data_IF_723874685196
#
_entry.id   IF_723874685196
#
_cell.length_a   1.000
_cell.length_b   1.000
_cell.length_c   1.000
_cell.angle_alpha   90.00
_cell.angle_beta   90.00
_cell.angle_gamma   90.00
#
_symmetry.space_group_name_H-M   'P 1'
#
loop_
_entity.id
_entity.type
_entity.pdbx_description
1 polymer ?
#
# COMPACT_ATOMS: atom_id res chain seq x y z
N UNK A 1 16.04 -12.73 0.62
CA UNK A 1 17.13 -12.53 -0.09
C UNK A 1 18.01 -10.94 0.05
N UNK A 2 19.53 -11.30 -0.43
CA UNK A 2 20.28 -10.45 -0.02
C UNK A 2 20.59 -9.27 -1.04
N UNK A 3 19.51 -9.15 -2.16
CA UNK A 3 19.79 -9.00 -3.54
C UNK A 3 19.19 -7.76 -3.05
N UNK A 4 19.80 -6.26 -4.01
CA UNK A 4 19.27 -4.77 -3.70
C UNK A 4 17.47 -5.11 -4.09
N UNK A 5 17.93 -5.75 -5.20
CA UNK A 5 16.19 -5.93 -6.19
C UNK A 5 15.18 -6.83 -5.01
N UNK A 6 15.53 -7.39 -4.27
CA UNK A 6 14.61 -8.05 -3.64
C UNK A 6 14.10 -7.02 -1.89
N UNK A 7 13.26 -6.32 -1.95
CA UNK A 7 12.81 -5.42 -1.21
C UNK A 7 11.67 -5.55 -0.52
N UNK A 8 11.69 -5.43 0.99
CA UNK A 8 9.87 -5.45 1.25
C UNK A 8 9.27 -4.55 0.59
N UNK A 9 7.95 -5.07 0.28
CA UNK A 9 6.69 -4.79 -0.37
C UNK A 9 6.06 -3.63 0.05
N UNK A 10 6.27 -2.50 -0.52
CA UNK A 10 5.10 -0.99 -0.01
C UNK A 10 3.82 -1.71 -0.18
N UNK A 11 3.39 -1.25 1.63
CA UNK A 11 1.64 -2.20 1.64
C UNK A 11 1.06 -1.14 2.57
N UNK A 12 1.19 0.24 1.79
CA UNK A 12 0.51 1.23 2.52
C UNK A 12 -0.97 1.16 2.46
N UNK A 13 -1.29 0.80 0.97
CA UNK A 13 -2.96 0.00 -0.06
C UNK A 13 -2.49 -0.71 -1.10
N UNK A 14 -3.65 -0.90 -1.88
CA UNK A 14 -3.63 -2.07 -2.93
C UNK A 14 -2.52 -1.17 -3.75
N UNK A 15 -2.80 -0.09 -4.38
CA UNK A 15 -1.90 0.50 -4.90
C UNK A 15 -0.77 0.67 -5.37
N UNK A 16 -0.29 0.82 -3.84
CA UNK A 16 1.01 0.77 -3.54
C UNK A 16 1.77 -0.36 -3.27
N UNK A 17 1.39 -1.54 -3.50
CA UNK A 17 1.29 -2.86 -3.33
C UNK A 17 1.69 -3.37 -5.32
N UNK A 18 0.80 -2.86 -5.87
CA UNK A 18 0.39 -2.77 -7.28
C UNK A 18 1.48 -2.03 -8.50
N UNK A 19 1.85 -1.09 -7.95
CA UNK A 19 2.71 0.17 -8.32
C UNK A 19 4.52 -0.47 -7.83
N UNK A 20 4.73 -1.15 -6.63
CA UNK A 20 5.78 -1.54 -6.30
C UNK A 20 6.07 -2.79 -7.43
N UNK A 21 5.28 -3.90 -7.39
CA UNK A 21 5.19 -4.97 -8.35
C UNK A 21 5.74 -4.76 -9.97
N UNK A 22 5.54 -3.46 -10.20
CA UNK A 22 5.54 -3.38 -11.50
C UNK A 22 6.45 -1.93 -11.87
N UNK A 23 7.67 -2.23 -10.51
CA UNK A 23 8.32 -0.79 -10.66
C UNK A 23 9.90 -1.73 -11.60
N UNK A 24 10.60 -0.71 -11.84
CA UNK A 24 11.83 -0.78 -13.15
C UNK A 24 12.75 -0.17 -12.32
N UNK A 25 13.94 -0.84 -12.59
CA UNK A 25 15.15 -0.36 -11.46
C UNK A 25 16.24 0.18 -12.50
N UNK A 26 16.76 0.96 -12.82
CA UNK A 26 18.41 1.10 -13.18
C UNK A 26 19.62 0.04 -12.22
N UNK A 27 19.51 0.75 -10.83
CA UNK A 27 20.35 0.20 -10.52
C UNK A 27 20.34 -1.38 -10.04
N UNK A 28 21.59 -1.33 -8.88
CA UNK A 28 21.58 -2.93 -8.43
C UNK A 28 22.92 -3.68 -9.41
N UNK A 29 22.59 -4.87 -9.07
CA UNK A 29 24.00 -5.65 -9.68
C UNK A 29 23.67 -5.80 -11.87
N UNK A 30 24.87 -5.38 -12.12
CA UNK A 30 24.88 -5.58 -13.67
C UNK A 30 24.53 -3.91 -13.91
N UNK A 31 23.88 -3.30 -13.14
CA UNK A 31 23.37 -1.79 -13.18
C UNK A 31 24.17 -0.67 -12.96
N UNK A 32 23.27 0.29 -13.19
CA UNK A 32 24.06 1.62 -12.46
C UNK A 32 24.24 1.78 -11.42
N UNK A 33 24.80 3.05 -10.63
CA UNK A 33 24.93 3.55 -9.73
C UNK A 33 24.57 4.97 -9.47
N UNK A 34 24.19 5.62 -8.56
CA UNK A 34 23.41 6.65 -8.47
C UNK A 34 25.34 7.82 -8.75
N UNK A 35 26.18 7.76 -8.51
CA UNK A 35 26.55 8.72 -8.85
C UNK A 35 27.61 8.55 -10.41
N UNK A 36 26.81 7.30 -10.96
CA UNK A 36 27.71 7.60 -12.21
C UNK A 36 26.27 7.83 -13.20
N UNK A 37 25.54 7.94 -13.15
CA UNK A 37 24.08 8.02 -13.58
C UNK A 37 24.46 9.71 -14.07
N UNK A 38 24.26 10.08 -15.34
CA UNK A 38 24.05 11.25 -15.86
C UNK A 38 22.55 11.83 -16.15
N UNK A 39 22.59 12.86 -16.95
CA UNK A 39 21.09 13.51 -17.11
C UNK A 39 20.67 12.70 -18.15
N UNK A 40 21.29 12.36 -19.34
CA UNK A 40 20.92 11.35 -20.58
C UNK A 40 20.48 10.00 -20.05
N UNK A 41 20.79 8.93 -18.86
CA UNK A 41 19.69 7.92 -18.35
C UNK A 41 18.58 8.25 -17.77
N UNK A 42 18.30 9.66 -17.27
CA UNK A 42 17.22 9.93 -16.45
C UNK A 42 16.48 10.49 -17.31
N UNK A 43 16.52 11.01 -18.10
CA UNK A 43 15.58 11.82 -19.15
C UNK A 43 14.85 10.73 -20.14
N UNK A 44 13.54 11.13 -20.30
CA UNK A 44 12.40 10.21 -21.41
C UNK A 44 13.24 10.65 -22.49
N UNK A 45 12.80 9.10 -22.79
CA UNK A 45 13.03 8.81 -24.40
C UNK A 45 12.07 8.57 -25.31
N UNK A 46 11.91 8.80 -26.55
CA UNK A 46 10.80 8.62 -26.84
C UNK A 46 10.39 7.04 -27.17
N UNK A 47 11.19 6.11 -27.11
CA UNK A 47 11.05 4.62 -26.69
C UNK A 47 10.14 4.01 -25.59
N UNK A 48 9.81 5.12 -24.45
CA UNK A 48 9.01 5.17 -23.15
C UNK A 48 7.79 4.86 -23.88
N UNK A 49 7.18 5.29 -24.49
CA UNK A 49 5.71 5.50 -24.61
C UNK A 49 5.45 3.97 -24.68
N UNK A 50 4.11 4.47 -24.08
CA UNK A 50 3.21 2.91 -23.91
C UNK A 50 4.13 1.97 -22.89
N UNK A 51 5.32 1.78 -22.97
CA UNK A 51 6.46 1.25 -21.94
C UNK A 51 6.85 1.16 -20.33
N UNK A 52 7.53 2.46 -19.98
CA UNK A 52 7.83 3.02 -19.38
C UNK A 52 7.05 4.80 -18.53
N UNK A 53 6.31 4.77 -17.55
CA UNK A 53 5.66 6.16 -17.84
C UNK A 53 6.47 7.27 -17.25
N UNK A 54 6.26 8.60 -17.96
CA UNK A 54 7.13 9.54 -18.23
C UNK A 54 6.90 10.31 -16.68
N UNK A 55 5.94 10.21 -16.18
CA UNK A 55 5.55 10.81 -15.14
C UNK A 55 5.67 10.29 -13.76
N UNK A 56 5.16 8.86 -13.47
CA UNK A 56 5.98 8.41 -12.14
C UNK A 56 7.26 7.40 -11.58
N UNK A 57 8.39 8.52 -10.94
CA UNK A 57 9.71 7.85 -10.76
C UNK A 57 9.53 8.72 -9.46
N UNK A 58 10.34 8.32 -8.52
CA UNK A 58 10.63 8.99 -7.20
C UNK A 58 11.12 10.65 -7.25
N UNK A 59 10.75 11.44 -6.50
CA UNK A 59 11.74 12.74 -6.45
C UNK A 59 13.21 12.41 -5.62
N UNK A 60 14.16 13.30 -5.92
CA UNK A 60 15.30 13.60 -5.29
C UNK A 60 16.35 12.40 -6.34
N UNK A 61 17.48 11.64 -5.73
CA UNK A 61 18.67 11.25 -6.10
C UNK A 61 17.86 10.04 -6.72
N UNK A 62 17.17 9.53 -6.86
CA UNK A 62 16.59 8.29 -7.87
C UNK A 62 15.97 8.77 -9.41
N UNK A 63 15.74 10.07 -9.28
CA UNK A 63 14.61 10.52 -10.31
C UNK A 63 15.09 10.40 -11.75
N UNK A 64 14.48 9.20 -12.42
CA UNK A 64 14.64 8.97 -13.73
C UNK A 64 15.15 7.58 -13.72
N UNK A 65 16.24 7.12 -12.36
CA UNK A 65 16.67 5.52 -12.80
C UNK A 65 16.12 4.76 -11.87
N UNK A 66 14.64 4.81 -11.14
CA UNK A 66 13.33 3.73 -11.23
C UNK A 66 12.43 4.39 -11.85
N UNK A 67 11.95 4.04 -12.61
CA UNK A 67 10.67 3.87 -13.10
C UNK A 67 9.65 2.72 -12.90
N UNK A 68 8.22 3.24 -13.48
CA UNK A 68 7.10 2.42 -13.47
C UNK A 68 6.75 1.98 -14.90
N UNK A 69 6.78 0.58 -15.31
CA UNK A 69 6.04 0.04 -16.05
C UNK A 69 4.30 0.73 -16.37
N UNK A 70 4.40 1.22 -17.55
CA UNK A 70 3.05 1.57 -17.97
C UNK A 70 1.82 0.51 -18.07
N UNK A 71 0.82 1.11 -17.93
CA UNK A 71 -0.72 0.29 -18.03
C UNK A 71 -0.55 -0.90 -18.63
N UNK A 72 -0.64 -1.15 -20.01
CA UNK A 72 -0.93 -1.67 -20.86
C UNK A 72 0.67 -2.83 -21.32
N UNK A 73 1.71 -1.91 -20.80
CA UNK A 73 3.29 -2.78 -21.01
C UNK A 73 3.15 -4.02 -20.36
N UNK A 74 3.90 -4.68 -21.26
CA UNK A 74 4.35 -6.41 -20.35
C UNK A 74 5.90 -6.24 -21.42
N UNK A 75 6.29 -7.16 -20.53
CA UNK A 75 7.71 -8.36 -21.34
C UNK A 75 7.56 -9.20 -21.78
N UNK A 76 8.34 -9.28 -22.95
CA UNK A 76 8.35 -10.46 -23.80
C UNK A 76 9.60 -11.26 -22.86
N UNK A 77 9.60 -12.96 -23.93
CA UNK A 77 10.26 -13.87 -23.65
C UNK A 77 12.11 -13.62 -23.38
N UNK A 78 12.22 -12.26 -23.60
CA UNK A 78 13.89 -11.85 -23.78
C UNK A 78 14.09 -10.89 -22.39
N UNK A 79 13.02 -10.58 -22.29
CA UNK A 79 12.93 -8.86 -21.03
C UNK A 79 13.03 -7.44 -21.32
N UNK A 80 12.25 -7.69 -22.76
CA UNK A 80 12.60 -6.35 -23.95
C UNK A 80 10.51 -5.63 -23.23
N UNK A 81 10.78 -4.82 -23.32
CA UNK A 81 9.06 -3.73 -22.92
C UNK A 81 8.32 -4.32 -23.77
N UNK A 82 7.59 -4.75 -24.22
CA UNK A 82 6.18 -4.56 -25.38
C UNK A 82 4.98 -3.50 -24.65
N UNK A 83 4.21 -2.76 -25.63
CA UNK A 83 3.40 -2.07 -26.02
C UNK A 83 2.19 -2.34 -27.04
N UNK A 84 0.57 -2.61 -26.32
CA UNK A 84 0.07 -3.88 -27.49
C UNK A 84 -0.31 -2.48 -28.44
N UNK A 85 -1.10 -2.66 -29.64
CA UNK A 85 -1.29 -1.70 -30.81
C UNK A 85 -2.32 -2.58 -31.78
N UNK A 86 -3.72 -1.93 -31.89
CA UNK A 86 -4.55 -2.11 -33.23
C UNK A 86 -4.18 -1.96 -34.35
N UNK A 87 -3.89 -3.02 -35.13
CA UNK A 87 -3.58 -3.40 -36.75
C UNK A 87 -4.19 -2.34 -37.02
N UNK A 88 -3.97 -2.11 -38.36
CA UNK A 88 -4.66 -1.48 -39.19
C UNK A 88 -4.12 -2.22 -41.16
N UNK A 89 -5.28 -2.72 -41.20
CA UNK A 89 -5.50 -3.55 -42.78
C UNK A 89 -5.41 -2.12 -44.14
N UNK A 90 -3.93 -2.39 -43.66
CA UNK A 90 -3.58 -1.19 -45.46
C UNK A 90 -4.74 -1.04 -46.61
N UNK A 91 -5.06 -2.63 -46.98
CA UNK A 91 -5.60 -3.26 -48.17
C UNK A 91 -6.81 -2.34 -48.06
N UNK A 92 -8.00 -2.03 -47.39
CA UNK A 92 -9.28 -1.76 -46.64
C UNK A 92 -9.52 -0.47 -46.14
N UNK A 93 -8.10 0.19 -45.15
CA UNK A 93 -7.82 1.66 -44.23
C UNK A 93 -9.05 1.34 -43.27
N UNK A 94 -9.48 -0.18 -43.03
CA UNK A 94 -9.49 -0.37 -41.56
C UNK A 94 -8.88 -0.50 -40.43
N UNK A 95 -9.40 -0.13 -39.29
CA UNK A 95 -8.92 -0.30 -37.90
C UNK A 95 -9.81 -1.87 -37.50
N UNK A 96 -8.81 -2.40 -37.51
CA UNK A 96 -8.82 -4.04 -36.77
C UNK A 96 -9.10 -3.85 -35.16
N UNK A 97 -9.54 -5.26 -34.62
CA UNK A 97 -9.85 -5.66 -33.37
C UNK A 97 -7.89 -5.87 -32.98
N UNK A 98 -7.09 -6.49 -33.86
CA UNK A 98 -5.56 -7.65 -33.87
C UNK A 98 -5.13 -6.95 -32.87
N UNK A 99 -5.04 -7.14 -31.74
CA UNK A 99 -3.67 -6.18 -31.76
C UNK A 99 -2.54 -7.17 -31.57
N UNK A 100 -1.35 -6.48 -31.59
CA UNK A 100 0.06 -7.14 -31.69
C UNK A 100 1.05 -6.05 -30.85
N UNK A 101 1.64 -6.80 -30.29
CA UNK A 101 2.59 -6.36 -29.04
C UNK A 101 3.81 -6.70 -29.86
N UNK A 102 4.49 -4.66 -29.89
CA UNK A 102 5.55 -4.43 -30.42
C UNK A 102 6.95 -4.35 -29.32
N UNK A 103 8.01 -4.40 -29.65
CA UNK A 103 8.92 -3.55 -28.79
C UNK A 103 9.66 -2.32 -29.48
N UNK A 104 10.20 -1.35 -28.81
CA UNK A 104 10.53 -0.04 -29.40
C UNK A 104 11.48 -0.10 -31.32
N UNK A 105 11.78 -1.23 -31.04
CA UNK A 105 12.80 -1.31 -32.24
C UNK A 105 11.67 -1.55 -33.24
N UNK A 106 11.12 -2.44 -33.45
CA UNK A 106 10.02 -2.72 -34.18
C UNK A 106 9.16 -1.75 -34.30
N UNK A 107 8.21 -1.10 -33.54
CA UNK A 107 7.62 0.03 -33.86
C UNK A 107 8.12 0.82 -34.53
N UNK A 108 9.84 1.27 -34.55
CA UNK A 108 10.40 2.19 -35.50
C UNK A 108 9.61 2.14 -36.80
N UNK A 109 9.84 0.88 -37.35
CA UNK A 109 9.19 0.70 -38.53
C UNK A 109 7.62 1.43 -39.36
N UNK A 110 7.42 1.50 -37.81
CA UNK A 110 5.40 1.81 -38.38
C UNK A 110 4.94 3.27 -37.75
N UNK A 111 4.31 3.72 -38.88
CA UNK A 111 3.55 4.58 -38.57
C UNK A 111 2.71 4.20 -37.01
N UNK A 112 2.02 4.88 -36.47
CA UNK A 112 1.25 4.84 -35.25
C UNK A 112 0.35 5.95 -34.94
N UNK A 113 -0.96 5.88 -35.15
CA UNK A 113 -1.68 7.22 -34.83
C UNK A 113 -2.42 7.09 -33.27
N UNK A 114 -2.95 8.20 -32.45
CA UNK A 114 -3.51 7.90 -31.68
C UNK A 114 -4.91 7.32 -31.29
N UNK A 115 -5.41 6.93 -30.40
CA UNK A 115 -5.91 6.00 -29.65
C UNK A 115 -7.39 7.14 -29.75
N UNK A 116 -7.40 8.79 -30.05
CA UNK A 116 -8.23 9.63 -29.87
C UNK A 116 -8.92 9.64 -31.29
N UNK A 117 -8.25 9.10 -32.14
CA UNK A 117 -8.76 8.99 -33.60
C UNK A 117 -9.62 8.67 -34.40
N UNK A 118 -10.52 9.52 -34.79
CA UNK A 118 -12.05 9.43 -35.49
C UNK A 118 -12.52 8.56 -36.47
N UNK A 119 -13.12 7.47 -36.13
CA UNK A 119 -13.64 6.50 -37.03
C UNK A 119 -14.65 6.65 -37.46
N UNK A 120 -14.79 6.37 -38.82
CA UNK A 120 -16.01 5.61 -39.26
C UNK A 120 -16.95 4.71 -38.83
N UNK A 121 -18.19 3.97 -38.95
CA UNK A 121 -18.94 3.11 -38.46
C UNK A 121 -18.59 1.85 -39.16
N UNK A 122 -17.70 2.28 -40.44
CA UNK A 122 -16.94 0.90 -41.02
C UNK A 122 -15.22 0.59 -40.55
N UNK A 123 -15.37 1.53 -39.69
CA UNK A 123 -13.78 1.46 -38.99
C UNK A 123 -12.55 1.72 -39.60
N UNK A 124 -12.91 2.75 -40.90
CA UNK A 124 -11.62 3.52 -41.76
C UNK A 124 -11.82 4.89 -40.84
N UNK A 125 -10.44 5.23 -41.04
CA UNK A 125 -10.43 6.61 -40.43
C UNK A 125 -11.56 8.20 -40.47
N UNK A 126 -12.20 8.56 -40.48
CA UNK A 126 -12.76 9.60 -40.46
C UNK A 126 -12.48 11.19 -41.33
N UNK A 127 -10.94 11.21 -41.30
CA UNK A 127 -9.96 12.19 -41.44
C UNK A 127 -9.22 11.56 -42.18
N UNK A 128 -8.66 12.57 -43.43
CA UNK A 128 -7.65 11.94 -44.13
C UNK A 128 -6.44 12.43 -43.92
N UNK A 129 -6.25 13.21 -42.75
CA UNK A 129 -5.18 13.54 -42.04
C UNK A 129 -5.35 12.99 -40.46
N UNK A 130 -4.44 12.48 -39.83
CA UNK A 130 -4.31 11.85 -38.44
C UNK A 130 -3.18 12.28 -37.78
N UNK A 131 -3.20 12.92 -36.36
CA UNK A 131 -2.09 12.63 -35.57
C UNK A 131 -1.67 11.00 -35.06
N UNK A 132 -0.19 11.34 -35.52
CA UNK A 132 0.68 10.08 -35.09
C UNK A 132 2.06 10.68 -34.80
N UNK A 133 2.94 9.03 -34.95
CA UNK A 133 4.25 8.77 -34.41
C UNK A 133 4.66 8.18 -35.07
N UNK A 134 5.89 8.53 -35.40
CA UNK A 134 7.19 7.82 -36.84
C UNK A 134 8.67 7.77 -36.20
N UNK A 135 9.21 7.00 -35.89
CA UNK A 135 10.59 7.30 -34.66
C UNK A 135 10.76 8.52 -34.11
N UNK A 136 9.53 8.93 -33.13
CA UNK A 136 9.84 10.03 -32.18
C UNK A 136 8.91 11.29 -32.93
N UNK A 137 8.87 11.43 -33.83
CA UNK A 137 8.29 12.46 -34.77
C UNK A 137 6.85 12.11 -33.85
N UNK A 138 6.17 13.45 -33.61
CA UNK A 138 4.78 13.66 -33.71
C UNK A 138 3.85 14.74 -34.39
N UNK A 139 3.77 14.51 -35.69
CA UNK A 139 2.99 14.88 -37.03
C UNK A 139 2.08 14.64 -37.26
N UNK A 140 1.21 15.59 -38.17
CA UNK A 140 0.23 14.63 -38.79
C UNK A 140 0.61 13.99 -40.06
N UNK A 141 0.18 12.35 -40.41
CA UNK A 141 0.24 11.57 -40.94
C UNK A 141 -1.13 11.44 -42.63
N UNK A 142 -0.73 11.39 -43.27
CA UNK A 142 -1.95 10.63 -44.23
C UNK A 142 -2.85 9.37 -43.68
N UNK A 143 -3.72 9.43 -43.24
CA UNK A 143 -4.48 8.11 -42.95
C UNK A 143 -4.15 7.09 -43.31
N UNK A 144 -3.59 7.23 -44.25
CA UNK A 144 -3.22 5.34 -45.63
C UNK A 144 -2.26 4.97 -45.28
N UNK A 145 -1.21 5.90 -44.29
CA UNK A 145 -0.20 5.45 -44.17
C UNK A 145 0.20 4.82 -42.94
N UNK A 146 -0.78 4.98 -42.17
CA UNK A 146 -0.87 4.59 -40.86
C UNK A 146 -0.60 2.80 -40.57
N UNK A 147 -0.14 2.28 -39.62
CA UNK A 147 0.25 1.05 -39.49
C UNK A 147 -0.80 0.41 -38.22
N UNK A 148 -0.74 1.17 -37.26
CA UNK A 148 -1.25 1.07 -36.22
C UNK A 148 -2.02 1.95 -35.72
N UNK A 149 -2.67 1.57 -34.55
CA UNK A 149 -3.65 2.67 -33.58
C UNK A 149 -3.54 2.10 -31.95
N UNK A 150 -3.59 3.27 -31.41
CA UNK A 150 -2.95 2.99 -29.81
C UNK A 150 -4.43 2.36 -29.45
N UNK A 151 -3.95 1.10 -28.30
CA UNK A 151 -5.27 0.76 -27.58
C UNK A 151 -6.15 1.66 -26.95
N UNK A 152 -5.36 2.84 -26.41
CA UNK A 152 -6.24 3.48 -25.14
C UNK A 152 -5.02 4.67 -24.96
N UNK A 153 -5.69 5.98 -24.23
CA UNK A 153 -4.98 7.03 -23.93
C UNK A 153 -4.16 6.79 -22.77
N UNK A 154 -4.87 6.02 -21.79
CA UNK A 154 -4.24 5.45 -20.90
C UNK A 154 -3.00 4.64 -20.35
N UNK A 155 -2.34 3.61 -21.88
CA UNK A 155 -1.45 3.03 -22.65
C UNK A 155 0.00 4.21 -21.96
N UNK A 156 -0.20 5.19 -21.96
CA UNK A 156 1.54 6.02 -21.85
C UNK A 156 1.67 5.78 -20.68
N UNK A 157 1.10 6.01 -19.80
CA UNK A 157 1.05 5.97 -18.22
C UNK A 157 1.17 5.05 -17.28
N UNK A 158 1.91 4.82 -16.07
CA UNK A 158 1.63 3.95 -14.86
C UNK A 158 0.21 3.47 -14.89
N UNK A 159 -0.13 2.59 -13.66
CA UNK A 159 -1.59 2.57 -13.10
C UNK A 159 -1.74 3.92 -12.17
N UNK A 160 -0.77 4.07 -11.28
CA UNK A 160 -1.32 5.17 -10.51
C UNK A 160 -1.24 6.64 -11.04
N UNK A 161 -0.67 6.63 -12.48
CA UNK A 161 -0.94 8.06 -13.35
C UNK A 161 -2.11 8.30 -13.34
N UNK A 162 -2.56 6.86 -13.89
CA UNK A 162 -3.77 6.52 -14.97
C UNK A 162 -4.82 6.82 -13.85
N UNK A 163 -4.90 6.43 -12.96
CA UNK A 163 -6.10 7.34 -11.63
C UNK A 163 -6.20 8.90 -11.16
N UNK A 164 -5.58 9.52 -12.02
CA UNK A 164 -5.75 10.71 -11.88
C UNK A 164 -6.44 11.46 -13.22
N UNK A 165 -7.81 11.88 -12.25
CA UNK A 165 -9.06 12.61 -14.00
C UNK A 165 -8.05 14.01 -14.44
N UNK A 166 -8.20 14.06 -15.90
CA UNK A 166 -8.06 14.96 -16.04
C UNK A 166 -6.21 15.44 -16.71
N UNK A 167 -5.66 14.30 -16.70
CA UNK A 167 -4.24 14.27 -15.87
C UNK A 167 -3.52 15.71 -17.43
N UNK A 168 -3.98 15.35 -18.32
CA UNK A 168 -3.63 16.35 -19.67
C UNK A 168 -3.59 17.70 -18.77
N UNK A 169 -4.05 17.97 -17.86
CA UNK A 169 -4.37 19.44 -18.04
C UNK A 169 -3.26 20.22 -16.50
N UNK A 170 -3.08 18.72 -16.15
CA UNK A 170 -2.26 18.83 -14.98
C UNK A 170 -0.41 18.86 -15.37
N UNK A 171 0.48 20.14 -14.74
CA UNK A 171 1.85 19.87 -15.32
C UNK A 171 2.57 18.56 -14.45
N UNK A 172 3.30 18.24 -15.68
CA UNK A 172 4.36 17.50 -15.29
C UNK A 172 4.99 17.07 -13.71
N UNK A 173 5.67 18.06 -13.60
CA UNK A 173 6.09 17.86 -11.91
C UNK A 173 4.82 17.75 -10.79
N UNK A 174 3.55 18.35 -11.01
CA UNK A 174 2.48 18.50 -10.15
C UNK A 174 1.66 17.03 -10.13
N UNK A 175 1.70 16.15 -11.35
CA UNK A 175 1.00 15.12 -11.73
C UNK A 175 2.14 14.18 -11.46
N UNK A 176 3.44 13.86 -11.34
CA UNK A 176 4.31 13.01 -10.62
C UNK A 176 3.92 13.01 -9.15
N UNK A 177 4.32 14.42 -8.36
CA UNK A 177 3.95 14.19 -7.04
C UNK A 177 2.79 13.58 -6.18
N UNK A 178 1.49 14.12 -7.73
CA UNK A 178 0.35 13.29 -7.09
C UNK A 178 0.40 12.15 -7.17
N UNK A 179 0.59 11.21 -8.33
CA UNK A 179 0.70 9.84 -8.10
C UNK A 179 1.74 9.10 -7.03
N UNK A 180 2.53 9.68 -6.79
CA UNK A 180 3.73 9.29 -5.79
C UNK A 180 2.69 9.46 -4.53
N UNK A 181 1.43 10.78 -4.21
CA UNK A 181 1.20 10.97 -3.17
C UNK A 181 0.15 9.84 -2.90
N UNK A 182 -0.68 9.39 -4.17
CA UNK A 182 -1.53 8.60 -3.94
C UNK A 182 -1.08 7.12 -3.24
N UNK A 183 0.00 6.61 -3.69
CA UNK A 183 0.78 5.30 -2.66
C UNK A 183 0.95 5.59 -1.80
N UNK A 184 1.17 6.46 -1.36
CA UNK A 184 1.29 6.77 0.27
C UNK A 184 0.00 6.86 1.40
N UNK A 185 -1.39 6.72 0.61
CA UNK A 185 -2.85 7.03 1.63
C UNK A 185 -2.60 5.77 2.10
N UNK A 186 -3.35 6.55 3.34
CA UNK A 186 -3.29 5.67 4.27
C UNK A 186 -4.91 5.16 4.29
N UNK A 187 -5.24 3.78 4.11
CA UNK A 187 -6.20 3.19 4.15
C UNK A 187 -7.82 3.76 5.23
N UNK A 188 -8.66 4.27 5.08
CA UNK A 188 -9.58 4.76 6.02
C UNK A 188 -10.40 3.59 6.18
N UNK A 189 -11.00 3.75 7.73
CA UNK A 189 -12.34 3.00 8.16
C UNK A 189 -13.61 2.87 7.33
N UNK A 190 -14.00 4.44 6.14
CA UNK A 190 -15.29 4.07 5.56
C UNK A 190 -14.69 4.70 3.99
N UNK A 191 -13.65 4.16 3.54
CA UNK A 191 -13.11 5.03 1.94
C UNK A 191 -14.08 5.52 1.52
N UNK A 192 -14.12 6.30 0.54
CA UNK A 192 -15.27 6.68 -0.53
C UNK A 192 -14.37 7.08 -1.24
N UNK A 193 -14.91 6.29 -2.92
CA UNK A 193 -14.88 5.53 -4.43
C UNK A 193 -15.35 7.42 -4.73
N UNK A 194 -14.12 8.17 -5.73
CA UNK A 194 -13.62 9.37 -6.14
C UNK A 194 -15.37 9.67 -7.21
N UNK A 195 -16.01 10.71 -7.21
CA UNK A 195 -16.54 11.01 -7.85
C UNK A 195 -16.67 10.98 -9.44
N UNK A 196 -15.30 11.49 -9.60
CA UNK A 196 -14.58 11.82 -11.08
C UNK A 196 -13.31 10.75 -10.74
N UNK A 197 -13.89 9.87 -11.65
CA UNK A 197 -12.63 8.99 -11.97
C UNK A 197 -12.53 8.59 -13.27
N UNK A 198 -11.44 7.92 -13.43
CA UNK A 198 -11.09 7.37 -14.88
C UNK A 198 -11.33 6.15 -15.85
N UNK A 199 -11.84 5.24 -14.28
CA UNK A 199 -12.18 3.81 -15.18
C UNK A 199 -10.98 2.67 -14.75
N UNK A 200 -9.71 3.43 -14.30
CA UNK A 200 -8.49 2.74 -14.10
C UNK A 200 -8.83 2.08 -12.72
N UNK A 201 -9.19 3.26 -11.83
CA UNK A 201 -9.97 2.68 -10.30
C UNK A 201 -10.22 0.93 -9.62
N UNK A 202 -11.13 0.55 -10.88
CA UNK A 202 -11.92 -1.17 -10.91
C UNK A 202 -10.83 -1.70 -10.84
N UNK A 203 -9.92 -1.72 -12.58
CA UNK A 203 -9.25 -2.13 -12.47
C UNK A 203 -8.05 -2.66 -11.95
N UNK A 204 -7.39 -1.24 -11.42
CA UNK A 204 -6.68 -1.20 -10.26
C UNK A 204 -6.80 -2.08 -8.48
N UNK A 205 -8.31 -1.93 -8.43
CA UNK A 205 -8.50 -2.70 -7.35
C UNK A 205 -8.48 -4.34 -7.40
N UNK A 206 -9.04 -5.07 -8.56
CA UNK A 206 -9.37 -6.21 -9.55
C UNK A 206 -7.77 -6.71 -9.15
N UNK A 207 -6.53 -6.23 -9.97
CA UNK A 207 -5.72 -6.78 -9.92
C UNK A 207 -4.58 -6.52 -8.55
N UNK A 208 -4.77 -6.03 -7.80
CA UNK A 208 -4.62 -5.72 -6.86
C UNK A 208 -3.90 -6.66 -5.92
N UNK A 209 -4.80 -7.99 -6.38
CA UNK A 209 -4.80 -9.18 -5.33
C UNK A 209 -5.37 -8.73 -4.07
N UNK A 210 -5.45 -7.57 -2.99
CA UNK A 210 -6.43 -7.19 -2.07
C UNK A 210 -7.52 -7.33 -1.80
N UNK A 211 -8.26 -7.56 -3.12
CA UNK A 211 -10.03 -7.78 -2.64
C UNK A 211 -10.20 -9.45 -2.95
N UNK A 212 -11.21 -9.85 -2.60
CA UNK A 212 -11.22 -11.21 -2.66
C UNK A 212 -12.10 -11.54 -4.00
N UNK A 213 -11.62 -11.79 -5.03
CA UNK A 213 -12.73 -12.25 -6.46
C UNK A 213 -12.85 -13.65 -7.02
N UNK A 214 -14.01 -14.12 -7.31
CA UNK A 214 -14.88 -14.87 -7.66
C UNK A 214 -14.03 -15.76 -8.61
N UNK A 215 -13.66 -17.02 -8.81
CA UNK A 215 -12.77 -18.24 -9.28
C UNK A 215 -13.82 -18.59 -9.95
N UNK A 216 -15.03 -18.92 -9.99
CA UNK A 216 -15.83 -20.04 -10.67
C UNK A 216 -16.99 -18.75 -10.39
N UNK A 217 -18.35 -19.35 -11.29
CA UNK A 217 -19.89 -19.05 -11.39
C UNK A 217 -20.48 -19.46 -10.19
N UNK A 218 -21.27 -18.99 -9.79
CA UNK A 218 -21.91 -19.70 -8.40
C UNK A 218 -22.78 -18.81 -7.65
N UNK A 219 -23.70 -19.49 -7.23
CA UNK A 219 -24.69 -19.26 -6.08
C UNK A 219 -24.04 -18.92 -4.38
N UNK A 220 -24.45 -17.49 -3.67
CA UNK A 220 -24.05 -17.67 -2.70
C UNK A 220 -24.69 -18.38 -1.71
N UNK A 221 -23.93 -19.54 -0.88
CA UNK A 221 -25.05 -20.32 -0.26
C UNK A 221 -25.09 -19.66 1.60
N UNK A 222 -24.17 -19.18 1.37
CA UNK A 222 -23.16 -18.84 2.97
C UNK A 222 -21.98 -17.31 3.20
N UNK A 223 -22.37 -16.68 3.99
CA UNK A 223 -22.01 -15.18 3.81
C UNK A 223 -21.96 -14.52 5.20
N UNK A 224 -20.72 -14.15 5.92
CA UNK A 224 -20.81 -13.42 6.71
C UNK A 224 -19.54 -12.63 7.30
N UNK A 225 -18.78 -12.00 8.08
CA UNK A 225 -17.34 -11.43 7.92
C UNK A 225 -16.71 -11.81 7.94
N UNK A 226 -16.02 -13.68 8.10
CA UNK A 226 -15.26 -13.86 8.26
C UNK A 226 -14.99 -15.12 6.91
N UNK A 227 -16.06 -15.48 6.64
CA UNK A 227 -16.28 -16.33 5.49
C UNK A 227 -17.32 -15.95 4.19
N UNK A 228 -17.05 -16.39 3.31
CA UNK A 228 -18.11 -16.99 1.72
C UNK A 228 -18.49 -17.83 1.41
N UNK A 229 -18.86 -18.34 1.11
CA UNK A 229 -19.27 -20.08 0.50
C UNK A 229 -20.11 -19.74 -0.77
N UNK A 230 -19.33 -20.03 -2.08
CA UNK A 230 -19.99 -20.27 -3.43
C UNK A 230 -20.45 -21.24 -3.59
N UNK A 231 -21.55 -22.13 -3.80
CA UNK A 231 -22.11 -23.41 -4.47
C UNK A 231 -22.18 -22.76 -5.97
N UNK A 232 -21.27 -24.16 -6.59
CA UNK A 232 -21.00 -24.06 -8.05
C UNK A 232 -21.81 -25.37 -8.82
N UNK A 233 -22.20 -24.84 -10.11
CA UNK A 233 -23.27 -26.05 -10.82
C UNK A 233 -23.36 -27.10 -10.17
N UNK A 234 -21.63 -27.65 -10.76
CA UNK A 234 -21.73 -29.11 -10.35
C UNK A 234 -22.12 -29.97 -9.00
N UNK A 235 -22.07 -28.89 -8.17
CA UNK A 235 -22.66 -29.09 -6.50
C UNK A 235 -21.07 -28.75 -5.49
N UNK A 236 -20.14 -28.13 -6.36
CA UNK A 236 -19.05 -28.38 -5.66
C UNK A 236 -19.14 -26.89 -4.14
N UNK A 237 -17.96 -26.51 -3.70
CA UNK A 237 -18.37 -25.45 -2.88
C UNK A 237 -16.93 -24.89 -3.03
N UNK A 238 -16.95 -23.55 -3.02
CA UNK A 238 -16.43 -22.69 -3.02
C UNK A 238 -16.20 -22.25 -1.80
N UNK A 239 -14.80 -21.98 -0.80
CA UNK A 239 -15.19 -21.58 0.44
C UNK A 239 -13.86 -19.90 0.24
N UNK A 240 -14.44 -19.06 0.54
CA UNK A 240 -13.40 -17.99 1.05
C UNK A 240 -13.30 -17.27 2.00
N UNK A 241 -12.22 -16.93 2.58
CA UNK A 241 -11.55 -16.77 3.46
C UNK A 241 -11.48 -14.90 3.90
N UNK A 242 -12.12 -14.00 4.41
CA UNK A 242 -12.44 -12.99 4.70
C UNK A 242 -11.38 -12.51 5.65
N UNK A 243 -10.26 -11.36 5.04
CA UNK A 243 -8.98 -11.14 6.24
C UNK A 243 -9.62 -9.83 7.16
N UNK A 244 -9.81 -10.04 8.71
CA UNK A 244 -10.19 -8.84 9.60
C UNK A 244 -9.10 -8.31 10.09
N UNK A 245 -8.39 -7.10 9.83
CA UNK A 245 -7.79 -6.08 10.58
C UNK A 245 -6.48 -6.96 11.11
N UNK A 246 -5.78 -7.64 10.00
CA UNK A 246 -4.04 -7.89 9.58
C UNK A 246 -3.10 -6.89 9.67
N UNK A 247 -2.03 -6.83 10.26
CA UNK A 247 -1.35 -6.11 9.91
C UNK A 247 -0.74 -5.58 8.39
N UNK A 248 -0.15 -5.03 8.01
CA UNK A 248 0.53 -5.09 6.60
C UNK A 248 2.17 -4.72 7.02
N UNK A 249 2.98 -4.69 5.94
CA UNK A 249 4.17 -4.19 6.14
C UNK A 249 4.15 -2.75 6.55
N UNK A 250 3.27 -1.92 6.47
CA UNK A 250 3.72 -0.34 6.56
C UNK A 250 2.56 -0.07 8.08
N UNK A 251 2.02 -1.23 8.65
CA UNK A 251 1.37 -1.19 10.13
C UNK A 251 0.04 -0.56 9.79
N UNK A 252 -0.98 -0.60 8.62
CA UNK A 252 -1.91 -0.18 8.07
C UNK A 252 -2.84 -1.32 8.39
N UNK A 253 -4.04 -1.41 8.67
CA UNK A 253 -5.27 -2.32 8.23
C UNK A 253 -5.30 -2.85 7.07
N UNK A 254 -4.94 -3.97 7.05
CA UNK A 254 -5.53 -5.01 5.93
C UNK A 254 -7.03 -5.59 6.66
N UNK A 255 -8.18 -4.73 5.77
CA UNK A 255 -9.17 -5.21 6.12
C UNK A 255 -10.19 -5.63 4.87
N UNK A 256 -10.82 -6.87 4.56
CA UNK A 256 -11.58 -6.99 4.08
C UNK A 256 -13.00 -7.05 4.44
N UNK A 257 -14.12 -6.49 3.62
CA UNK A 257 -15.66 -6.62 3.38
C UNK A 257 -16.45 -6.99 2.70
N UNK A 258 -17.42 -7.77 2.82
CA UNK A 258 -18.00 -9.15 2.33
C UNK A 258 -19.26 -8.01 1.45
N UNK A 259 -19.40 -8.02 0.42
CA UNK A 259 -19.98 -7.57 -0.60
C UNK A 259 -21.52 -8.12 -0.80
N UNK A 260 -21.32 -9.22 -1.29
CA UNK A 260 -22.22 -10.66 -1.57
C UNK A 260 -22.86 -10.95 -0.55
N UNK A 261 -24.10 -11.08 -0.24
CA UNK A 261 -25.44 -12.06 0.36
C UNK A 261 -26.02 -13.13 0.02
N UNK A 262 -26.71 -13.78 1.29
CA UNK A 262 -27.06 -15.34 0.62
C UNK A 262 -28.30 -14.98 -0.58
N UNK A 263 -28.24 -15.85 -1.37
CA UNK A 263 -28.72 -16.17 -2.78
C UNK A 263 -28.28 -15.31 -3.86
N UNK A 264 -27.27 -14.64 -3.88
CA UNK A 264 -26.85 -13.99 -4.94
C UNK A 264 -26.51 -14.41 -5.76
N UNK A 265 -26.18 -14.37 -7.28
CA UNK A 265 -25.61 -14.99 -8.29
C UNK A 265 -23.78 -14.16 -8.35
N UNK A 266 -23.12 -15.17 -8.59
CA UNK A 266 -21.76 -14.65 -8.75
C UNK A 266 -21.21 -15.19 -10.60
N UNK A 267 -20.70 -13.88 -10.88
CA UNK A 267 -19.84 -14.97 -12.25
C UNK A 267 -18.24 -15.00 -11.60
N UNK A 268 -17.21 -15.50 -12.69
CA UNK A 268 -15.91 -15.65 -12.22
C UNK A 268 -15.64 -13.97 -12.76
N UNK A 269 -14.46 -13.62 -11.65
CA UNK A 269 -13.75 -11.98 -12.00
C UNK A 269 -14.76 -11.24 -10.95
N UNK A 270 -16.34 -11.23 -10.36
CA UNK A 270 -16.54 -10.22 -10.02
C UNK A 270 -16.28 -10.37 -8.37
N UNK A 271 -16.73 -9.20 -7.37
CA UNK A 271 -15.99 -9.04 -6.20
C UNK A 271 -16.65 -9.72 -5.28
N UNK A 272 -16.04 -10.73 -4.24
CA UNK A 272 -16.98 -11.12 -2.98
C UNK A 272 -16.75 -10.27 -2.09
N UNK A 273 -15.70 -9.68 -2.22
CA UNK A 273 -15.42 -8.56 -0.90
C UNK A 273 -14.27 -7.71 -1.88
N UNK A 274 -14.55 -6.25 -0.58
CA UNK A 274 -13.35 -5.35 -0.88
C UNK A 274 -12.33 -5.50 0.22
N UNK A 275 -11.59 -4.87 -0.51
CA UNK A 275 -10.17 -4.89 0.31
C UNK A 275 -9.99 -3.33 1.20
N UNK A 276 -8.61 -3.42 1.77
CA UNK A 276 -8.35 -1.93 2.26
C UNK A 276 -8.64 -0.77 0.85
N UNK A 277 -9.03 0.63 1.64
CA UNK A 277 -9.08 1.20 0.11
C UNK A 277 -9.78 1.18 -0.68
N UNK A 278 -11.09 0.22 -0.84
CA UNK A 278 -11.81 0.01 -1.70
C UNK A 278 -13.29 0.09 -1.48
N UNK A 279 -14.43 0.72 -2.42
CA UNK A 279 -15.68 0.51 -1.90
C UNK A 279 -15.91 0.37 -3.19
N UNK A 280 -17.05 -0.88 -3.35
CA UNK A 280 -17.95 -1.59 -4.26
C UNK A 280 -17.13 -2.07 -5.58
N UNK A 281 -15.51 -2.45 -5.50
CA UNK A 281 -14.63 -2.95 -6.38
C UNK A 281 -14.07 -1.63 -6.88
N UNK A 282 -14.21 -0.56 -6.55
CA UNK A 282 -13.23 0.62 -6.95
C UNK A 282 -12.06 1.25 -5.79
N UNK A 283 -10.97 1.14 -6.49
CA UNK A 283 -9.79 1.94 -5.77
C UNK A 283 -10.40 3.58 -4.59
N UNK A 284 -10.52 3.17 -3.40
CA UNK A 284 -11.39 4.09 -3.08
C UNK A 284 -9.74 4.79 -1.78
N UNK A 285 -9.17 5.76 -2.14
CA UNK A 285 -7.91 5.88 -1.25
C UNK A 285 -8.41 7.32 -0.83
N UNK A 286 -9.46 7.88 0.01
CA UNK A 286 -9.63 8.60 0.32
C UNK A 286 -10.97 9.01 0.44
N UNK A 287 -11.31 10.34 0.68
CA UNK A 287 -13.04 11.00 0.75
C UNK A 287 -13.32 12.05 -0.17
N UNK A 288 -14.66 12.31 -0.46
CA UNK A 288 -14.97 13.32 -1.26
C UNK A 288 -15.44 14.35 -0.40
N UNK A 289 -14.77 15.43 0.19
CA UNK A 289 -15.12 16.48 1.00
C UNK A 289 -15.77 17.80 0.17
N UNK A 290 -16.63 18.37 0.62
CA UNK A 290 -16.65 19.94 0.04
C UNK A 290 -15.77 20.97 0.47
N UNK A 291 -14.97 21.44 -0.39
CA UNK A 291 -13.69 22.51 -0.61
C UNK A 291 -14.13 23.42 -0.63
N UNK A 292 -13.61 24.87 -0.18
CA UNK A 292 -13.87 26.10 -0.66
C UNK A 292 -12.35 26.66 -0.98
N UNK A 293 -11.90 27.02 -1.80
CA UNK A 293 -10.84 28.10 -2.34
C UNK A 293 -10.64 29.42 -2.03
N UNK A 294 -10.73 29.91 -0.94
CA UNK A 294 -10.45 31.27 0.10
C UNK A 294 -9.41 31.60 0.45
N UNK A 295 -9.20 32.75 0.94
CA UNK A 295 -8.35 33.22 2.10
C UNK A 295 -9.05 33.13 2.97
N UNK A 296 -8.00 32.71 4.04
CA UNK A 296 -9.45 32.53 5.76
C UNK A 296 -8.21 32.94 6.84
N UNK A 297 -8.39 34.06 7.24
CA UNK A 297 -7.55 34.48 8.81
C UNK A 297 -6.44 34.21 8.55
N UNK A 298 -5.29 34.20 7.33
CA UNK A 298 -4.36 33.44 7.72
C UNK A 298 -3.89 32.13 7.72
N UNK A 299 -4.99 31.33 8.20
CA UNK A 299 -4.50 29.84 8.79
C UNK A 299 -4.38 28.88 7.66
N UNK A 300 -4.32 29.60 5.98
CA UNK A 300 -4.45 28.68 5.15
C UNK A 300 -3.05 28.96 4.00
N UNK A 301 -2.21 29.94 5.29
CA UNK A 301 -1.14 30.53 4.09
C UNK A 301 -0.17 29.32 3.90
N UNK A 302 0.32 29.29 2.64
CA UNK A 302 1.57 28.18 1.96
C UNK A 302 1.17 26.93 1.80
N UNK A 303 -0.48 27.03 1.94
CA UNK A 303 -1.17 25.67 1.04
C UNK A 303 -1.44 24.80 2.66
N UNK A 304 -1.37 25.43 3.68
CA UNK A 304 -2.20 24.72 4.79
C UNK A 304 -3.63 24.41 5.15
N UNK A 305 -4.44 23.80 5.72
CA UNK A 305 -5.56 23.07 4.98
C UNK A 305 -6.72 23.46 7.20
N UNK A 306 -7.89 24.29 6.16
CA UNK A 306 -8.71 24.49 7.78
C UNK A 306 -9.80 23.00 7.79
N UNK A 307 -9.97 22.48 8.54
CA UNK A 307 -11.01 21.77 8.78
C UNK A 307 -12.13 21.86 8.86
N UNK A 308 -13.47 21.29 9.11
CA UNK A 308 -14.41 21.24 10.29
C UNK A 308 -14.20 20.30 11.43
N UNK A 309 -14.66 20.42 12.37
CA UNK A 309 -14.85 19.71 13.32
C UNK A 309 -15.19 18.26 13.14
N UNK A 310 -16.68 18.65 12.27
CA UNK A 310 -17.45 17.36 11.84
C UNK A 310 -16.49 15.96 11.00
N UNK A 311 -15.27 16.34 10.79
CA UNK A 311 -14.95 15.26 9.93
C UNK A 311 -14.02 14.53 10.56
N UNK A 312 -13.85 15.46 12.08
CA UNK A 312 -13.31 14.36 13.05
C UNK A 312 -14.38 13.76 13.95
N UNK A 313 -15.31 14.17 13.52
CA UNK A 313 -16.29 13.74 14.46
C UNK A 313 -17.03 12.56 14.02
N UNK A 314 -17.63 12.74 13.02
CA UNK A 314 -18.07 11.54 11.86
C UNK A 314 -16.53 10.66 11.37
N UNK A 315 -15.66 10.38 11.56
CA UNK A 315 -14.81 9.66 11.37
C UNK A 315 -14.29 9.56 10.05
N UNK A 316 -15.05 10.31 9.59
CA UNK A 316 -14.46 10.50 8.24
C UNK A 316 -13.12 10.56 7.15
N UNK A 317 -11.92 11.14 8.12
CA UNK A 317 -10.52 10.64 8.16
C UNK A 317 -9.60 9.64 8.81
N UNK A 318 -10.53 8.84 9.45
CA UNK A 318 -9.98 7.82 10.77
C UNK A 318 -9.62 6.90 10.19
N UNK A 319 -8.48 6.28 10.94
CA UNK A 319 -8.01 5.26 10.47
C UNK A 319 -7.45 4.08 11.56
N UNK A 320 -7.30 2.78 11.18
CA UNK A 320 -7.07 1.83 11.91
C UNK A 320 -5.14 1.53 11.61
N UNK A 321 -4.87 2.08 12.67
CA UNK A 321 -2.95 1.32 12.55
C UNK A 321 -2.64 0.65 13.24
N UNK A 322 -1.69 -0.63 12.89
CA UNK A 322 -1.05 -2.50 14.07
C UNK A 322 -0.06 -2.01 13.60
N UNK A 323 0.56 -1.61 15.19
CA UNK A 323 1.79 -1.71 15.73
C UNK A 323 2.53 -3.27 16.35
N UNK A 324 3.10 -3.74 15.92
CA UNK A 324 3.90 -4.76 16.58
C UNK A 324 4.79 -4.32 17.12
N UNK A 325 5.51 -5.35 18.51
CA UNK A 325 6.31 -4.89 19.25
C UNK A 325 6.84 -6.71 19.75
N UNK A 326 7.92 -7.04 19.56
CA UNK A 326 8.74 -7.80 20.10
C UNK A 326 9.30 -8.13 21.29
N UNK A 327 9.14 -9.33 21.67
CA UNK A 327 9.99 -9.64 22.83
C UNK A 327 10.88 -10.80 23.05
N UNK A 328 11.92 -11.40 23.21
CA UNK A 328 12.73 -12.40 23.36
C UNK A 328 13.34 -12.55 24.42
N UNK A 329 13.65 -13.83 24.84
CA UNK A 329 14.22 -14.80 25.59
C UNK A 329 15.30 -15.09 25.22
N UNK A 330 17.11 -14.56 25.66
CA UNK A 330 18.10 -15.25 25.16
C UNK A 330 18.78 -16.01 26.09
N UNK A 331 19.79 -16.68 26.19
CA UNK A 331 20.84 -16.81 27.40
C UNK A 331 21.69 -16.56 27.00
N UNK A 332 22.23 -15.54 28.47
CA UNK A 332 23.21 -15.46 28.88
C UNK A 332 23.96 -15.64 29.62
N UNK A 333 25.16 -15.05 29.37
CA UNK A 333 26.71 -16.33 30.65
C UNK A 333 26.38 -16.01 32.11
N UNK A 334 25.01 -15.40 32.46
CA UNK A 334 24.61 -15.64 34.16
C UNK A 334 23.48 -16.75 34.24
N UNK A 335 22.95 -16.84 33.09
CA UNK A 335 22.01 -17.77 32.98
C UNK A 335 20.61 -17.18 31.88
N UNK A 336 19.18 -18.19 31.73
CA UNK A 336 18.57 -17.47 30.60
C UNK A 336 17.61 -16.35 31.14
N UNK A 337 17.30 -15.23 30.63
CA UNK A 337 16.32 -14.31 30.48
C UNK A 337 14.92 -15.34 30.28
N UNK A 338 13.68 -15.00 31.24
CA UNK A 338 12.59 -15.76 31.87
C UNK A 338 11.80 -14.34 31.21
N UNK A 339 10.29 -15.04 30.73
CA UNK A 339 9.35 -14.19 31.20
C UNK A 339 8.51 -14.74 31.55
N UNK A 340 7.90 -13.87 32.77
CA UNK A 340 7.21 -13.91 33.91
C UNK A 340 6.77 -13.23 34.38
N UNK A 341 5.29 -13.16 34.92
CA UNK A 341 4.43 -12.75 35.90
C UNK A 341 5.12 -11.59 37.22
N UNK A 342 5.95 -12.60 37.62
CA UNK A 342 7.14 -12.03 38.84
C UNK A 342 8.17 -11.10 38.72
N UNK A 343 7.70 -10.08 38.71
CA UNK A 343 8.47 -8.60 38.32
C UNK A 343 9.14 -8.15 39.50
N UNK A 344 10.09 -7.69 39.78
CA UNK A 344 10.94 -6.65 41.08
C UNK A 344 9.91 -5.44 40.98
N UNK A 345 9.80 -4.61 42.03
CA UNK A 345 9.50 -3.41 42.42
C UNK A 345 8.06 -3.10 41.33
N UNK A 346 7.24 -3.94 41.02
CA UNK A 346 5.98 -3.61 40.54
C UNK A 346 5.35 -3.59 41.40
N UNK A 347 4.06 -2.83 41.14
CA UNK A 347 2.67 -3.04 41.63
C UNK A 347 2.12 -3.96 41.06
N UNK A 348 0.98 -4.55 42.12
CA UNK A 348 -0.38 -5.42 41.20
C UNK A 348 -0.83 -4.73 40.16
N UNK A 349 -1.69 -3.50 40.56
CA UNK A 349 -2.24 -2.66 39.40
C UNK A 349 -1.40 -2.69 37.94
N UNK A 350 -0.32 -2.69 37.97
CA UNK A 350 0.56 -2.53 36.55
C UNK A 350 0.91 -4.21 36.08
N UNK A 351 0.46 -5.23 36.62
CA UNK A 351 0.52 -6.70 36.56
C UNK A 351 -1.22 -6.87 36.10
N UNK A 352 -2.13 -6.22 36.56
CA UNK A 352 -3.56 -6.42 36.27
C UNK A 352 -4.10 -7.21 34.74
N UNK A 353 -3.64 -6.57 33.82
CA UNK A 353 -3.85 -7.25 32.37
C UNK A 353 -3.15 -8.45 31.79
N UNK A 354 -1.90 -8.84 32.70
CA UNK A 354 -1.16 -9.74 32.29
C UNK A 354 -1.55 -11.55 32.97
N UNK A 355 -1.21 -12.27 31.85
CA UNK A 355 -1.49 -13.66 32.20
C UNK A 355 -1.05 -14.14 33.28
N UNK A 356 -1.06 -15.33 33.09
CA UNK A 356 -0.66 -16.02 34.14
C UNK A 356 1.34 -16.31 33.76
N UNK A 357 1.66 -16.37 32.61
CA UNK A 357 2.97 -16.16 32.14
C UNK A 357 3.15 -15.17 31.60
N UNK A 358 3.15 -13.81 32.18
CA UNK A 358 3.55 -12.56 32.32
C UNK A 358 2.98 -12.23 30.89
N UNK A 359 2.24 -12.06 30.11
CA UNK A 359 1.97 -11.95 28.56
C UNK A 359 0.39 -11.19 28.93
N UNK A 360 0.50 -9.44 28.58
CA UNK A 360 -0.87 -9.32 28.12
C UNK A 360 -1.97 -9.86 27.34
N UNK A 361 -3.00 -9.86 27.75
CA UNK A 361 -4.39 -10.41 27.28
C UNK A 361 -4.91 -9.68 25.97
N UNK A 362 -4.92 -10.35 25.36
CA UNK A 362 -5.87 -9.68 23.89
C UNK A 362 -7.23 -8.88 24.40
N UNK A 363 -7.67 -7.57 23.72
CA UNK A 363 -8.51 -6.56 24.64
C UNK A 363 -8.17 -5.94 25.40
N UNK A 364 -6.78 -5.68 26.15
CA UNK A 364 -6.52 -4.88 26.89
C UNK A 364 -6.24 -3.21 26.54
N UNK A 365 -6.94 -2.62 27.32
CA UNK A 365 -6.40 -1.09 26.75
C UNK A 365 -5.03 -0.97 27.55
N UNK A 366 -3.82 -0.15 26.70
CA UNK A 366 -2.62 0.00 26.79
C UNK A 366 -2.09 1.59 26.91
N UNK A 367 -1.54 1.81 27.65
CA UNK A 367 -0.69 3.57 27.75
C UNK A 367 0.86 3.59 27.16
N UNK A 368 1.65 4.25 27.40
CA UNK A 368 2.73 4.80 27.39
C UNK A 368 3.33 3.72 28.84
N UNK A 369 4.02 2.91 28.68
CA UNK A 369 4.57 2.13 30.37
C UNK A 369 4.22 1.36 30.33
N UNK A 370 2.72 0.73 29.80
CA UNK A 370 1.88 -0.18 30.73
C UNK A 370 2.95 -1.56 29.69
N UNK A 371 3.00 -2.47 30.81
CA UNK A 371 3.83 -3.29 30.35
C UNK A 371 3.39 -4.65 29.46
N UNK A 372 3.62 -4.66 28.35
CA UNK A 372 3.26 -6.40 27.25
C UNK A 372 3.45 -7.31 27.50
N UNK A 373 5.04 -7.39 28.03
CA UNK A 373 5.35 -8.82 27.92
C UNK A 373 6.29 -8.54 29.30
N UNK A 374 6.10 -9.43 30.32
CA UNK A 374 7.27 -9.54 31.73
C UNK A 374 8.54 -10.26 31.96
N UNK A 375 9.53 -9.70 31.71
CA UNK A 375 10.65 -10.12 31.39
C UNK A 375 11.64 -10.08 32.33
N UNK A 376 12.37 -11.00 32.86
CA UNK A 376 13.38 -10.69 33.39
C UNK A 376 14.88 -10.99 33.22
N UNK A 377 15.64 -10.87 33.48
CA UNK A 377 17.00 -10.87 32.76
C UNK A 377 17.81 -11.15 34.33
N UNK A 378 19.03 -11.86 34.47
CA UNK A 378 19.85 -12.32 35.59
C UNK A 378 20.61 -11.21 35.59
N UNK A 379 21.17 -10.79 36.85
CA UNK A 379 22.09 -9.82 37.33
C UNK A 379 23.85 -10.48 37.65
N UNK A 380 24.81 -9.29 36.94
CA UNK A 380 26.32 -9.85 37.57
C UNK A 380 26.05 -8.84 38.82
N UNK A 381 27.53 -9.46 39.31
CA UNK A 381 27.99 -8.70 40.58
C UNK A 381 28.27 -7.23 40.09
N UNK A 382 28.56 -6.98 39.32
CA UNK A 382 28.76 -5.41 38.84
C UNK A 382 27.50 -4.42 39.43
N UNK A 383 26.24 -5.23 39.00
CA UNK A 383 24.79 -4.42 38.27
C UNK A 383 23.99 -4.45 39.91
N UNK A 384 24.95 -5.16 41.13
CA UNK A 384 24.76 -4.89 42.36
C UNK A 384 24.44 -4.04 43.34
N UNK A 385 23.43 -3.07 43.55
CA UNK A 385 23.92 -2.07 44.30
C UNK A 385 24.53 -2.40 45.76
N UNK A 386 24.70 -1.34 46.56
CA UNK A 386 25.70 -1.71 47.64
C UNK A 386 25.34 -2.52 48.77
N UNK A 387 23.30 -2.50 48.97
CA UNK A 387 22.57 -3.16 49.78
C UNK A 387 22.34 -3.92 49.55
N UNK A 388 22.05 -4.74 48.26
CA UNK A 388 21.80 -5.83 47.35
C UNK A 388 23.52 -6.53 47.91
N UNK A 389 24.56 -5.95 47.45
CA UNK A 389 26.18 -7.01 48.13
C UNK A 389 26.10 -7.54 49.21
N UNK A 390 25.39 -6.65 50.22
CA UNK A 390 25.77 -6.62 51.30
C UNK A 390 24.53 -8.00 51.68
N UNK A 391 23.42 -7.63 51.08
CA UNK A 391 22.11 -9.16 51.27
C UNK A 391 22.88 -10.21 50.76
N UNK A 392 23.42 -9.97 49.61
CA UNK A 392 24.30 -11.42 49.36
C UNK A 392 25.17 -12.16 49.92
N UNK A 393 26.19 -11.25 51.02
CA UNK A 393 26.72 -11.62 51.45
C UNK A 393 26.23 -12.18 53.00
N UNK A 394 25.31 -11.54 53.28
CA UNK A 394 24.10 -11.98 55.05
C UNK A 394 23.44 -13.63 54.30
N UNK A 395 22.69 -13.60 53.02
CA UNK A 395 22.33 -14.67 52.85
C UNK A 395 22.73 -15.92 51.86
N UNK A 396 23.56 -15.42 51.30
CA UNK A 396 24.12 -16.42 50.47
C UNK A 396 23.73 -16.69 48.88
N UNK A 397 24.11 -17.07 48.02
CA UNK A 397 23.71 -17.15 46.85
C UNK A 397 22.44 -17.76 46.84
N UNK A 398 21.54 -18.15 47.22
CA UNK A 398 20.15 -18.70 46.86
C UNK A 398 19.00 -18.03 46.28
N UNK A 399 19.31 -16.30 46.45
CA UNK A 399 18.74 -15.38 45.30
C UNK A 399 18.93 -15.25 44.12
N UNK A 400 18.90 -15.97 43.11
CA UNK A 400 19.23 -15.29 41.73
C UNK A 400 18.38 -14.04 42.07
N UNK A 401 19.47 -12.44 41.79
CA UNK A 401 19.05 -11.48 41.71
C UNK A 401 18.92 -11.22 39.84
N UNK A 402 17.32 -11.08 39.48
CA UNK A 402 17.14 -10.62 38.33
C UNK A 402 16.39 -9.09 38.33
N UNK A 403 16.93 -8.11 36.84
CA UNK A 403 16.45 -7.42 36.61
C UNK A 403 15.21 -7.02 35.68
N UNK A 404 14.21 -6.27 36.04
CA UNK A 404 13.00 -5.84 35.15
C UNK A 404 13.40 -5.65 33.86
N UNK A 405 13.52 -6.36 32.70
CA UNK A 405 13.78 -5.84 31.49
C UNK A 405 12.24 -6.31 30.90
N UNK A 406 11.51 -5.88 30.99
CA UNK A 406 10.24 -5.92 30.19
C UNK A 406 9.73 -5.02 28.74
N UNK A 407 9.32 -5.63 28.09
CA UNK A 407 8.45 -4.52 27.18
C UNK A 407 7.49 -3.82 27.65
N UNK A 408 7.73 -2.67 27.65
CA UNK A 408 6.72 -1.82 27.55
C UNK A 408 6.57 -1.11 26.99
N UNK A 409 4.92 -0.87 26.46
CA UNK A 409 4.46 0.40 25.80
C UNK A 409 5.41 1.75 25.69
N UNK A 410 5.69 1.66 24.02
CA UNK A 410 6.41 3.60 24.16
C UNK A 410 5.68 4.44 23.85
N UNK A 411 6.31 5.88 23.60
CA UNK A 411 5.47 6.65 23.78
C UNK A 411 5.01 6.72 22.61
N UNK A 412 3.51 7.32 22.69
CA UNK A 412 2.56 7.13 20.82
C UNK A 412 2.33 5.70 20.61
N UNK A 413 2.70 4.65 21.49
CA UNK A 413 1.94 3.11 21.41
C UNK A 413 0.58 2.97 22.12
N UNK A 414 -0.29 3.64 22.46
CA UNK A 414 -1.50 3.45 22.79
C UNK A 414 -2.11 3.23 22.47
N UNK A 415 -3.03 2.25 22.67
CA UNK A 415 -4.18 1.67 21.80
C UNK A 415 -4.66 0.24 22.79
N UNK A 416 -5.53 -0.28 21.80
CA UNK A 416 -5.48 -1.90 22.10
C UNK A 416 -5.44 -3.37 21.62
N UNK A 417 -4.45 -4.26 22.29
CA UNK A 417 -4.20 -5.17 22.05
C UNK A 417 -4.79 -5.80 21.28
N UNK A 418 -4.66 -6.08 19.85
CA UNK A 418 -5.66 -7.17 19.27
C UNK A 418 -5.36 -8.10 19.07
N UNK A 419 -3.82 -8.82 18.95
CA UNK A 419 -3.31 -10.25 18.89
C UNK A 419 -1.98 -10.69 19.61
N UNK A 420 -1.97 -11.66 19.68
CA UNK A 420 -0.43 -12.08 20.59
C UNK A 420 -0.56 -13.38 20.04
N UNK A 421 1.19 -13.31 19.33
CA UNK A 421 2.07 -14.88 19.34
C UNK A 421 3.11 -15.45 19.91
N UNK A 422 3.02 -16.05 20.33
CA UNK A 422 4.21 -17.04 20.75
C UNK A 422 4.52 -18.22 19.96
N UNK A 423 5.85 -17.92 19.94
CA UNK A 423 6.88 -18.90 19.25
C UNK A 423 7.86 -19.31 20.29
N UNK A 424 8.19 -20.97 20.17
CA UNK A 424 9.04 -21.41 21.24
C UNK A 424 9.87 -22.51 20.60
N UNK A 425 11.04 -22.66 21.00
CA UNK A 425 11.39 -23.85 20.75
C UNK A 425 11.28 -25.40 21.04
N UNK A 426 10.79 -25.28 21.76
CA UNK A 426 9.85 -26.38 22.32
C UNK A 426 8.72 -26.69 21.83
N UNK A 427 8.00 -25.94 20.85
CA UNK A 427 6.99 -26.56 19.83
C UNK A 427 7.16 -26.45 18.71
N UNK A 428 8.92 -26.55 18.51
CA UNK A 428 9.66 -26.37 16.89
C UNK A 428 10.01 -25.50 16.23
N UNK A 429 9.36 -24.30 16.68
CA UNK A 429 9.41 -23.28 16.19
C UNK A 429 11.13 -22.45 15.66
N UNK A 430 11.13 -21.95 14.80
CA UNK A 430 12.57 -21.31 14.00
C UNK A 430 12.94 -20.63 14.41
N UNK A 431 13.82 -19.79 15.18
CA UNK A 431 14.29 -19.25 16.56
C UNK A 431 15.78 -18.73 15.76
N UNK A 432 15.80 -17.79 16.07
CA UNK A 432 17.34 -17.05 16.42
C UNK A 432 17.92 -17.76 16.88
N UNK A 433 19.78 -17.94 17.02
CA UNK A 433 20.54 -18.73 17.23
C UNK A 433 19.98 -17.69 18.28
N UNK A 434 20.70 -19.09 19.66
CA UNK A 434 20.36 -18.16 21.20
C UNK A 434 18.85 -17.65 21.72
N UNK A 435 17.66 -18.03 20.89
CA UNK A 435 16.96 -17.35 21.29
C UNK A 435 15.48 -18.49 21.77
N UNK A 436 15.07 -18.87 22.92
CA UNK A 436 14.24 -19.92 23.25
C UNK A 436 13.08 -19.97 23.22
N UNK A 437 12.39 -18.07 23.01
CA UNK A 437 11.22 -17.80 22.92
C UNK A 437 10.96 -16.48 22.36
N UNK A 438 9.99 -16.18 22.03
CA UNK A 438 9.32 -15.29 21.18
C UNK A 438 8.06 -14.67 21.24
N UNK A 439 7.62 -13.83 21.31
CA UNK A 439 6.64 -13.07 22.05
C UNK A 439 6.50 -11.46 21.05
N UNK A 440 5.44 -11.74 20.36
CA UNK A 440 4.83 -10.67 19.77
C UNK A 440 3.52 -10.17 19.65
N UNK A 441 3.61 -9.21 19.58
CA UNK A 441 2.41 -7.96 20.62
C UNK A 441 1.82 -6.96 19.88
N UNK A 442 0.41 -7.44 19.40
CA UNK A 442 -0.12 -6.09 18.06
C UNK A 442 -1.05 -5.30 18.77
N UNK A 443 -0.65 -4.14 18.54
CA UNK A 443 -1.49 -3.21 19.23
C UNK A 443 -2.35 -2.36 17.81
N UNK A 444 -3.75 -2.81 18.06
CA UNK A 444 -4.45 -1.42 17.37
C UNK A 444 -4.63 0.14 17.73
N UNK A 445 -4.39 1.19 16.91
CA UNK A 445 -4.92 2.58 17.03
C UNK A 445 -5.87 2.48 16.40
N UNK A 446 -6.54 3.27 16.97
CA UNK A 446 -7.42 4.42 16.09
C UNK A 446 -7.13 5.74 15.93
N UNK A 447 -7.02 6.55 14.77
CA UNK A 447 -6.25 7.54 14.85
C UNK A 447 -7.18 8.38 13.90
N UNK A 448 -7.45 9.64 14.52
CA UNK A 448 -8.07 10.74 14.11
C UNK A 448 -7.24 11.36 13.51
N UNK A 449 -8.02 12.37 12.08
CA UNK A 449 -7.57 13.61 11.72
C UNK A 449 -7.26 14.07 12.89
N UNK A 450 -5.89 15.25 12.72
CA UNK A 450 -5.46 15.81 13.65
C UNK A 450 -4.62 17.18 13.05
N UNK A 451 -4.30 18.17 13.65
CA UNK A 451 -3.56 19.59 13.50
C UNK A 451 -2.18 18.90 13.22
N UNK A 452 -1.56 18.99 11.75
CA UNK A 452 -0.37 18.32 11.46
C UNK A 452 -0.26 17.43 10.46
N UNK A 453 -1.18 17.05 10.34
CA UNK A 453 -1.68 15.63 9.78
C UNK A 453 -1.31 16.08 8.28
N UNK A 454 -0.56 15.60 7.13
CA UNK A 454 -0.82 15.57 5.56
C UNK A 454 -1.72 15.37 4.77
N UNK A 455 -2.21 16.69 4.18
CA UNK A 455 -3.41 16.10 3.46
C UNK A 455 -2.76 16.38 1.80
N UNK A 456 -3.71 15.71 1.09
CA UNK A 456 -3.26 16.09 -0.20
C UNK A 456 -4.49 15.36 -0.97
N UNK A 457 -4.37 16.60 -2.32
CA UNK A 457 -5.15 15.17 -3.59
C UNK A 457 -4.24 14.81 -4.83
N UNK A 458 -5.44 14.50 -5.75
CA UNK A 458 -4.75 13.83 -6.84
C UNK A 458 -3.66 14.67 -7.93
N UNK A 459 -3.77 15.66 -8.22
CA UNK A 459 -3.42 16.85 -8.71
C UNK A 459 -1.96 17.27 -7.97
N UNK A 460 -1.01 16.58 -6.77
CA UNK A 460 -0.07 17.40 -6.78
C UNK A 460 -0.42 18.52 -5.56
N UNK A 461 -1.46 18.54 -5.28
CA UNK A 461 -1.72 19.73 -3.91
C UNK A 461 -1.59 19.09 -2.45
N UNK A 462 -1.05 19.53 -1.89
CA UNK A 462 -0.72 19.03 -0.84
C UNK A 462 -0.97 19.83 0.31
N UNK A 463 -0.72 19.96 1.66
CA UNK A 463 -1.01 20.63 2.64
C UNK A 463 -0.44 20.48 4.05
N UNK A 464 -0.91 20.93 4.88
CA UNK A 464 -0.67 19.94 6.67
C UNK A 464 -2.02 21.04 6.81
N UNK A 465 -2.83 19.86 7.62
CA UNK A 465 -3.67 20.49 8.45
C UNK A 465 -3.23 21.62 9.37
N UNK A 466 -3.49 23.11 9.50
CA UNK A 466 -3.16 24.07 10.06
C UNK A 466 -3.91 24.48 11.23
N UNK A 467 -5.75 24.15 11.58
CA UNK A 467 -6.45 24.01 12.78
C UNK A 467 -7.81 23.15 11.77
N UNK A 468 -8.28 23.25 13.37
CA UNK A 468 -10.22 22.28 13.09
C UNK A 468 -10.39 22.92 13.65
N UNK A 469 -11.69 23.68 13.28
CA UNK A 469 -12.60 24.26 13.47
C UNK A 469 -14.15 23.85 13.95
N UNK A 470 -14.70 24.17 15.10
CA UNK A 470 -16.03 24.20 15.06
C UNK A 470 -17.08 24.32 13.70
N UNK A 471 -17.73 23.30 13.43
CA UNK A 471 -18.84 23.95 12.51
C UNK A 471 -19.49 25.13 12.15
N UNK A 472 -19.97 25.58 13.32
CA UNK A 472 -20.89 26.95 13.29
C UNK A 472 -19.64 28.36 12.98
N UNK A 473 -18.26 27.99 13.29
CA UNK A 473 -17.34 28.88 13.07
C UNK A 473 -16.55 28.66 11.50
N UNK A 474 -17.25 27.98 10.93
CA UNK A 474 -16.63 27.59 9.47
C UNK A 474 -16.78 28.73 8.08
N UNK A 475 -16.18 29.02 7.12
CA UNK A 475 -16.95 30.00 6.56
C UNK A 475 -18.30 29.51 5.21
#
# INVERSE_FOLDING_TARGET
GSSQLSQFMDQHNPLSELSHKRRLSALGPGGLTRDRAGYEVRDVHYTHYGRMCPIETPEGPNIGLINNLSSYGHLNKYGFIQTPYRKVDRATGKVTNEVVWLTADEEDEYTVAQANSKLNEDGTFAEEIVMGRHQGNNQEYPSHLVDFVDVSPKQVVAVATACIPFLENDDSNRALMGANMQRQAVPLIDPKAPYVGTGMEYQAAHDSGAAVIAQHDGKVVYSDADKVEVRREDGSLDVYTIQKFRRSNSGTAYNQRTLVKVGDIVEKGDFIADGPSMEGGEMALGQNPIVAYMTWEGYNFEDAVIMSERLVKDDVYTSVHLEEFESETRDTKLGPEEITRELPNVGEEALKDLDEMGIIRIGAEVKEGDILVGKVTPKGEKDLSAEERLLHAIFGDKSREVRDTSLRVPHGGDGVVRDVKIFTRANGDELQSGVNMLVRVYIAQKRKIKVGDKMAGRHGNKGVVSRIVPVEDMP
#
